data_IF_605594813196
#
_entry.id   IF_605594813196
#
_cell.length_a   1.000
_cell.length_b   1.000
_cell.length_c   1.000
_cell.angle_alpha   90.00
_cell.angle_beta   90.00
_cell.angle_gamma   90.00
#
_symmetry.space_group_name_H-M   'P 1'
#
loop_
_entity.id
_entity.type
_entity.pdbx_description
1 polymer ?
#
# COMPACT_ATOMS: atom_id res chain seq x y z
N UNK A 1 11.75 -1.35 -57.39
CA UNK A 1 11.05 -0.56 -57.95
C UNK A 1 10.11 0.37 -56.93
N UNK A 2 10.22 1.90 -57.39
CA UNK A 2 9.94 2.99 -56.66
C UNK A 2 8.16 3.17 -57.18
N UNK A 3 7.93 3.59 -56.06
CA UNK A 3 6.42 4.52 -56.32
C UNK A 3 5.34 4.42 -55.33
N UNK A 4 4.69 5.41 -54.39
CA UNK A 4 4.61 6.59 -53.96
C UNK A 4 3.45 6.93 -55.08
N UNK A 5 2.45 7.45 -54.57
CA UNK A 5 1.15 8.20 -54.64
C UNK A 5 -0.15 7.38 -55.26
N UNK A 6 -1.36 7.74 -54.20
CA UNK A 6 -1.84 9.14 -54.25
C UNK A 6 -3.36 8.62 -53.68
N UNK A 7 -3.87 9.57 -52.37
CA UNK A 7 -5.15 9.55 -52.30
C UNK A 7 -5.97 10.20 -53.17
N UNK A 8 -7.47 9.92 -53.64
CA UNK A 8 -8.43 11.00 -52.60
C UNK A 8 -9.77 10.22 -52.18
N UNK A 9 -9.86 11.07 -51.18
CA UNK A 9 -11.42 10.58 -50.68
C UNK A 9 -12.51 10.95 -51.67
N UNK A 10 -13.49 9.92 -51.65
CA UNK A 10 -15.35 10.31 -51.76
C UNK A 10 -16.27 9.22 -51.35
N UNK A 11 -17.21 9.98 -50.66
CA UNK A 11 -18.67 9.75 -51.08
C UNK A 11 -19.44 8.47 -51.97
N UNK A 12 -19.92 7.32 -50.96
CA UNK A 12 -21.16 6.67 -51.54
C UNK A 12 -21.89 6.42 -50.70
N UNK A 13 -22.73 7.40 -50.34
CA UNK A 13 -24.36 7.29 -49.91
C UNK A 13 -25.64 5.99 -50.71
N UNK A 14 -26.14 5.30 -50.38
CA UNK A 14 -27.05 4.98 -50.65
C UNK A 14 -27.59 4.56 -52.28
N UNK A 15 -27.99 2.95 -52.34
CA UNK A 15 -28.86 3.28 -53.14
C UNK A 15 -29.07 1.58 -53.44
N UNK A 16 -30.65 1.19 -53.99
CA UNK A 16 -30.83 -0.09 -53.95
C UNK A 16 -31.73 -0.62 -52.65
N UNK A 17 -33.01 0.25 -51.80
CA UNK A 17 -34.31 0.15 -52.85
C UNK A 17 -35.59 0.75 -52.89
N UNK A 18 -35.84 1.88 -53.49
CA UNK A 18 -37.02 0.89 -54.49
C UNK A 18 -38.38 1.34 -53.93
N UNK A 19 -38.90 2.83 -54.39
CA UNK A 19 -40.24 3.38 -53.99
C UNK A 19 -40.84 3.09 -55.56
N UNK A 20 -42.52 3.39 -55.77
CA UNK A 20 -43.13 3.99 -55.68
C UNK A 20 -44.91 3.47 -55.12
N UNK A 21 -45.60 4.28 -55.08
CA UNK A 21 -46.48 5.55 -54.92
C UNK A 21 -48.01 5.56 -54.30
N UNK A 22 -48.18 6.22 -53.80
CA UNK A 22 -49.59 6.74 -53.45
C UNK A 22 -50.74 5.85 -52.92
N UNK A 23 -50.80 6.47 -51.56
CA UNK A 23 -52.24 7.18 -51.02
C UNK A 23 -52.15 8.35 -50.04
N UNK A 24 -52.97 9.14 -50.61
CA UNK A 24 -53.51 10.68 -49.79
C UNK A 24 -54.06 10.25 -48.75
N UNK A 25 -54.02 11.26 -47.53
CA UNK A 25 -54.06 12.52 -47.12
C UNK A 25 -54.25 12.72 -45.19
N UNK A 26 -53.48 13.80 -44.66
CA UNK A 26 -54.21 14.85 -44.31
C UNK A 26 -53.69 15.60 -43.38
N UNK A 27 -53.51 17.07 -43.10
CA UNK A 27 -52.65 17.59 -42.07
C UNK A 27 -52.95 17.06 -40.47
N UNK A 28 -52.11 16.72 -40.14
CA UNK A 28 -52.19 16.24 -38.19
C UNK A 28 -51.99 17.70 -37.78
N UNK A 29 -52.87 18.61 -36.76
CA UNK A 29 -52.88 19.53 -35.88
C UNK A 29 -51.53 19.74 -35.35
N UNK A 30 -50.70 20.80 -34.87
CA UNK A 30 -50.12 20.66 -34.26
C UNK A 30 -50.44 20.74 -32.39
N UNK A 31 -49.94 19.69 -31.80
CA UNK A 31 -50.60 20.22 -30.24
C UNK A 31 -48.81 19.24 -29.31
N UNK A 32 -49.20 20.15 -28.40
CA UNK A 32 -48.18 20.65 -27.80
C UNK A 32 -46.71 20.16 -26.88
N UNK A 33 -45.42 20.46 -27.02
CA UNK A 33 -44.84 20.30 -26.34
C UNK A 33 -44.92 19.77 -24.30
N UNK A 34 -44.54 18.23 -24.01
CA UNK A 34 -45.12 18.28 -22.70
C UNK A 34 -43.78 18.45 -22.35
N UNK A 35 -43.65 18.93 -20.75
CA UNK A 35 -42.37 19.58 -19.88
C UNK A 35 -41.50 17.68 -19.76
N UNK A 36 -40.65 18.43 -19.18
CA UNK A 36 -39.73 16.98 -18.99
C UNK A 36 -39.92 16.48 -17.75
N UNK A 37 -40.03 15.34 -17.26
CA UNK A 37 -40.21 14.89 -15.74
C UNK A 37 -39.03 15.21 -15.26
N UNK A 38 -39.60 15.69 -14.12
CA UNK A 38 -38.83 16.35 -12.80
C UNK A 38 -38.95 14.88 -11.72
N UNK A 39 -37.18 14.67 -12.10
CA UNK A 39 -37.12 13.14 -11.30
C UNK A 39 -36.82 13.99 -9.52
N UNK A 40 -37.26 13.10 -8.76
CA UNK A 40 -37.11 12.83 -7.35
C UNK A 40 -36.02 13.39 -7.02
N UNK A 41 -35.63 14.01 -5.45
CA UNK A 41 -34.55 14.34 -5.03
C UNK A 41 -33.82 13.44 -4.39
N UNK A 42 -34.01 12.34 -4.34
CA UNK A 42 -32.91 10.87 -3.88
C UNK A 42 -32.40 10.48 -5.18
N UNK A 43 -31.79 10.80 -6.44
CA UNK A 43 -31.00 10.36 -6.96
C UNK A 43 -29.76 11.73 -7.16
N UNK A 44 -29.19 12.23 -5.76
CA UNK A 44 -28.34 12.78 -6.02
C UNK A 44 -27.00 11.11 -6.15
N UNK A 45 -26.27 11.21 -7.23
CA UNK A 45 -25.12 10.36 -7.49
C UNK A 45 -24.55 10.36 -6.57
N UNK A 46 -24.03 9.11 -6.04
CA UNK A 46 -22.91 9.55 -5.35
C UNK A 46 -21.77 10.53 -5.21
N UNK A 47 -21.85 11.69 -4.40
CA UNK A 47 -21.39 12.10 -4.24
C UNK A 47 -19.26 12.16 -4.56
N UNK A 48 -18.61 11.96 -5.49
CA UNK A 48 -17.24 11.54 -5.37
C UNK A 48 -16.85 12.41 -4.51
N UNK A 49 -16.07 11.11 -2.78
CA UNK A 49 -15.35 11.92 -1.81
C UNK A 49 -14.36 12.33 -2.66
N UNK A 50 -14.52 13.92 -2.69
CA UNK A 50 -12.97 14.14 -3.04
C UNK A 50 -12.38 14.08 -1.91
N UNK A 51 -11.14 13.55 -1.89
CA UNK A 51 -9.93 12.81 -0.87
C UNK A 51 -9.57 14.43 -0.38
N UNK A 52 -9.93 14.88 1.07
CA UNK A 52 -9.93 16.33 1.41
C UNK A 52 -8.01 16.66 0.77
N UNK A 53 -7.75 17.66 -0.14
CA UNK A 53 -6.79 18.16 -0.85
C UNK A 53 -5.41 18.47 0.76
N UNK A 54 -4.67 17.52 1.06
CA UNK A 54 -3.49 17.65 1.35
C UNK A 54 -3.05 19.35 2.62
N UNK A 55 -2.96 19.86 3.37
CA UNK A 55 -2.80 21.09 3.19
C UNK A 55 -1.27 21.83 2.97
N UNK A 56 -1.48 23.38 3.41
CA UNK A 56 -0.26 23.40 2.12
C UNK A 56 1.25 23.23 3.28
N UNK A 57 1.09 23.52 4.56
CA UNK A 57 2.67 22.87 5.25
C UNK A 57 3.13 21.57 4.71
N UNK A 58 1.72 20.56 4.19
CA UNK A 58 2.55 19.38 4.13
C UNK A 58 2.64 18.96 2.63
N UNK A 59 2.39 20.29 1.88
CA UNK A 59 2.59 19.72 0.20
C UNK A 59 4.72 20.47 0.44
N UNK A 60 4.88 21.51 1.14
CA UNK A 60 6.32 21.84 1.37
C UNK A 60 6.84 20.95 2.12
N UNK A 61 6.56 20.61 2.85
CA UNK A 61 7.33 18.98 3.90
C UNK A 61 7.80 18.30 2.70
N UNK A 62 6.78 17.34 2.44
CA UNK A 62 6.52 16.23 1.01
C UNK A 62 8.49 16.74 0.10
N UNK A 63 8.39 18.37 -0.60
CA UNK A 63 9.25 18.88 -0.94
C UNK A 63 10.53 18.79 -0.80
N UNK A 64 10.31 18.78 0.22
CA UNK A 64 11.59 19.22 1.51
C UNK A 64 12.63 17.67 1.40
N UNK A 65 11.54 16.67 1.76
CA UNK A 65 11.83 15.19 1.74
C UNK A 65 11.93 14.33 0.86
N UNK A 66 11.22 14.85 -0.48
CA UNK A 66 11.50 14.33 -1.89
C UNK A 66 12.87 13.72 -1.90
N UNK A 67 13.77 14.47 -2.04
CA UNK A 67 15.27 13.98 -1.78
C UNK A 67 16.09 13.16 -1.05
N UNK A 68 15.01 12.69 0.15
CA UNK A 68 15.62 12.12 1.19
C UNK A 68 15.24 11.01 1.01
N UNK A 69 14.41 10.81 -0.10
CA UNK A 69 13.30 9.52 0.27
C UNK A 69 14.12 7.92 -0.47
N UNK A 70 15.12 8.53 -1.00
CA UNK A 70 15.86 7.16 -2.11
C UNK A 70 17.26 6.74 -0.64
N UNK A 71 17.91 7.80 -0.24
CA UNK A 71 19.02 7.24 0.70
C UNK A 71 18.35 7.01 2.00
N UNK A 72 17.11 7.62 2.59
CA UNK A 72 16.22 6.38 3.55
C UNK A 72 15.80 5.00 3.55
N UNK A 73 15.28 5.12 2.53
CA UNK A 73 14.87 3.92 1.95
C UNK A 73 16.41 2.84 1.38
N UNK A 74 17.55 3.08 0.94
CA UNK A 74 18.38 2.50 0.86
C UNK A 74 18.54 2.12 2.45
N UNK A 75 18.80 3.18 3.73
CA UNK A 75 19.45 3.09 4.49
C UNK A 75 18.97 2.05 5.81
N UNK A 76 17.17 2.02 5.12
CA UNK A 76 16.22 1.03 5.99
C UNK A 76 17.34 -0.19 5.45
N UNK A 77 16.53 -0.49 4.21
CA UNK A 77 16.78 -1.70 3.34
C UNK A 77 18.06 -1.92 4.23
N UNK A 78 18.95 -1.73 3.78
CA UNK A 78 20.63 -2.13 4.62
C UNK A 78 20.66 -2.40 5.81
N UNK A 79 20.12 -1.31 6.83
CA UNK A 79 20.18 -2.11 8.63
C UNK A 79 19.57 -3.24 8.47
N UNK A 80 18.32 -3.26 7.81
CA UNK A 80 17.24 -4.13 8.23
C UNK A 80 17.97 -5.57 7.46
N UNK A 81 18.54 -5.41 6.50
CA UNK A 81 19.38 -6.95 6.07
C UNK A 81 20.68 -7.01 6.77
N UNK A 82 21.22 -6.30 7.49
CA UNK A 82 22.51 -6.51 8.25
C UNK A 82 21.75 -6.57 9.83
N UNK A 83 20.09 -6.63 9.86
CA UNK A 83 19.98 -6.67 11.33
C UNK A 83 19.02 -8.44 11.22
N UNK A 84 19.16 -8.84 10.00
CA UNK A 84 18.88 -9.92 9.74
C UNK A 84 19.83 -10.98 10.02
N UNK A 85 20.82 -10.74 9.46
CA UNK A 85 22.51 -11.60 9.54
C UNK A 85 22.79 -10.94 11.01
N UNK A 86 22.45 -9.95 11.86
CA UNK A 86 22.89 -10.50 13.00
C UNK A 86 22.13 -11.53 13.61
N UNK A 87 20.52 -11.56 13.81
CA UNK A 87 19.76 -12.14 14.29
C UNK A 87 19.96 -13.67 13.61
N UNK A 88 20.28 -13.96 12.91
CA UNK A 88 20.57 -15.19 11.74
C UNK A 88 22.18 -15.55 12.86
N UNK A 89 23.29 -15.20 12.69
CA UNK A 89 24.13 -15.53 13.53
C UNK A 89 24.28 -15.30 15.03
N UNK A 90 23.15 -14.63 15.47
CA UNK A 90 22.75 -14.90 17.14
C UNK A 90 22.57 -16.48 17.36
N UNK A 91 21.26 -16.67 16.81
CA UNK A 91 21.13 -18.03 16.88
C UNK A 91 21.41 -19.04 16.46
N UNK A 92 22.42 -18.75 15.06
CA UNK A 92 23.45 -20.04 15.01
C UNK A 92 24.86 -20.27 16.05
N UNK A 93 24.96 -18.81 16.38
CA UNK A 93 26.29 -18.57 17.32
C UNK A 93 25.70 -19.25 18.67
N UNK A 94 24.36 -19.12 19.47
CA UNK A 94 24.05 -19.46 20.59
C UNK A 94 23.32 -20.62 20.25
N UNK A 95 23.50 -21.57 19.42
CA UNK A 95 22.22 -22.67 19.38
C UNK A 95 21.89 -23.70 20.34
N UNK A 96 23.16 -23.62 21.33
CA UNK A 96 23.31 -24.77 22.44
C UNK A 96 23.65 -24.20 23.75
N UNK A 97 23.51 -22.92 24.07
CA UNK A 97 23.68 -22.51 25.29
C UNK A 97 22.57 -22.17 26.03
N UNK A 98 22.26 -22.66 27.66
CA UNK A 98 21.50 -21.95 28.24
C UNK A 98 21.49 -20.25 28.80
N UNK A 99 22.83 -19.63 29.10
CA UNK A 99 23.25 -19.00 29.27
C UNK A 99 22.83 -17.53 28.19
N UNK A 100 22.76 -18.13 26.73
CA UNK A 100 21.87 -17.06 25.77
C UNK A 100 20.95 -17.22 25.44
N UNK A 101 19.55 -17.22 26.66
CA UNK A 101 18.04 -17.76 26.29
C UNK A 101 18.00 -15.93 25.96
N UNK A 102 18.31 -14.74 26.71
CA UNK A 102 18.10 -13.78 25.93
C UNK A 102 18.50 -13.07 25.06
N UNK A 103 19.80 -13.62 24.44
CA UNK A 103 19.90 -12.77 23.33
C UNK A 103 19.34 -13.73 21.66
N UNK A 104 18.94 -15.11 21.97
CA UNK A 104 17.72 -15.54 21.27
C UNK A 104 16.70 -14.83 20.84
N UNK A 105 16.30 -14.24 22.25
CA UNK A 105 15.00 -13.34 22.40
C UNK A 105 14.83 -12.35 21.41
N UNK A 106 15.91 -11.89 21.60
CA UNK A 106 16.15 -10.33 20.83
C UNK A 106 16.53 -10.92 19.11
N UNK A 107 17.14 -12.39 18.79
CA UNK A 107 17.40 -12.27 17.78
C UNK A 107 15.64 -12.37 16.82
N UNK A 108 14.79 -13.43 17.72
CA UNK A 108 13.96 -13.81 17.02
C UNK A 108 12.48 -12.81 17.59
N UNK A 109 13.16 -11.72 17.96
CA UNK A 109 11.87 -10.48 17.78
C UNK A 109 12.74 -9.84 16.25
N UNK A 110 14.05 -9.58 16.28
CA UNK A 110 14.87 -8.84 14.74
C UNK A 110 14.27 -9.56 13.74
N UNK A 111 13.59 -10.83 14.01
CA UNK A 111 13.26 -11.63 12.63
C UNK A 111 11.64 -11.14 12.82
N UNK A 112 11.15 -10.90 13.74
CA UNK A 112 9.44 -10.86 13.16
C UNK A 112 9.57 -9.09 13.04
N UNK A 113 10.89 -8.57 13.32
CA UNK A 113 10.73 -6.78 12.63
C UNK A 113 10.91 -7.08 11.21
N UNK A 114 11.89 -7.91 10.48
CA UNK A 114 12.03 -8.00 9.13
C UNK A 114 10.64 -8.25 8.95
N UNK A 115 10.16 -9.10 9.47
CA UNK A 115 9.05 -9.81 8.22
C UNK A 115 7.43 -8.34 8.12
N UNK A 116 8.08 -7.62 9.75
CA UNK A 116 6.58 -6.54 9.39
C UNK A 116 7.25 -5.70 8.49
N UNK A 117 8.50 -5.04 8.01
CA UNK A 117 9.16 -4.39 7.68
C UNK A 117 8.76 -4.84 6.36
N UNK A 118 9.00 -6.43 5.74
CA UNK A 118 9.00 -6.56 4.51
C UNK A 118 7.37 -6.64 4.09
N UNK A 119 6.54 -6.74 4.67
CA UNK A 119 5.15 -6.66 4.24
C UNK A 119 4.94 -5.35 4.12
N UNK A 120 4.82 -4.21 5.13
CA UNK A 120 4.84 -2.78 4.79
C UNK A 120 4.91 -2.33 3.36
N UNK A 121 6.19 -2.53 2.72
CA UNK A 121 6.88 -2.62 1.70
C UNK A 121 6.57 -2.91 0.28
N UNK A 122 5.64 -4.58 0.77
CA UNK A 122 5.02 -5.15 0.09
C UNK A 122 3.36 -4.59 -0.04
N UNK A 123 2.68 -4.17 0.97
CA UNK A 123 1.34 -3.59 1.24
C UNK A 123 1.32 -2.38 0.85
N UNK A 124 2.35 -1.59 0.95
CA UNK A 124 1.93 -0.20 0.64
C UNK A 124 2.07 -0.28 -1.63
N UNK A 125 1.95 -1.39 -2.15
CA UNK A 125 2.23 -1.12 -3.69
C UNK A 125 0.48 -1.00 -4.10
N UNK A 126 -0.03 -1.71 -2.79
CA UNK A 126 -1.67 -2.07 -2.98
C UNK A 126 -2.33 -0.18 -2.85
N UNK A 127 -2.88 0.30 -3.93
CA UNK A 127 -3.65 1.39 -3.57
C UNK A 127 -4.89 1.44 -2.82
N UNK A 128 -4.95 0.32 -2.42
CA UNK A 128 -5.92 0.05 -1.20
C UNK A 128 -5.98 -0.46 0.04
N UNK A 129 -4.31 0.09 0.29
CA UNK A 129 -4.18 -0.63 1.52
C UNK A 129 -4.47 0.21 2.70
N UNK A 130 -5.28 -1.10 3.62
CA UNK A 130 -5.61 -0.74 5.02
C UNK A 130 -4.97 -0.91 5.93
N UNK A 131 -4.69 0.01 6.81
CA UNK A 131 -3.92 -0.58 8.08
C UNK A 131 -4.50 -1.34 9.54
N UNK A 132 -3.85 -2.34 9.84
CA UNK A 132 -4.64 -3.80 10.99
C UNK A 132 -4.75 -4.94 10.10
N UNK A 133 -3.30 -5.27 8.61
CA UNK A 133 -3.37 -6.00 8.56
C UNK A 133 -2.70 -7.19 9.52
N UNK A 134 -3.26 -8.76 9.41
CA UNK A 134 -2.47 -9.77 9.83
C UNK A 134 -0.62 -9.90 10.74
N UNK A 135 -0.45 -9.40 9.13
CA UNK A 135 1.31 -9.34 9.20
C UNK A 135 1.83 -7.96 10.05
N UNK A 136 0.72 -7.47 10.30
CA UNK A 136 1.14 -6.00 11.22
C UNK A 136 1.46 -6.42 12.53
N UNK A 137 0.86 -7.17 12.79
CA UNK A 137 0.88 -7.92 14.75
C UNK A 137 2.64 -8.38 14.67
N UNK A 138 3.21 -8.66 13.70
CA UNK A 138 4.65 -9.29 13.67
C UNK A 138 5.80 -8.02 14.64
N UNK A 139 5.08 -6.43 14.00
CA UNK A 139 6.01 -5.49 14.89
C UNK A 139 5.48 -5.20 16.25
N UNK A 140 4.31 -5.89 16.75
CA UNK A 140 4.01 -6.07 18.35
C UNK A 140 4.60 -7.30 18.84
N UNK A 141 4.70 -8.22 18.01
CA UNK A 141 5.40 -9.41 18.67
C UNK A 141 6.87 -9.39 18.40
N UNK A 142 7.77 -8.47 17.96
CA UNK A 142 8.70 -7.69 17.77
C UNK A 142 9.15 -7.30 19.14
N UNK A 143 8.46 -6.34 19.26
CA UNK A 143 8.56 -4.94 20.59
C UNK A 143 8.67 -6.01 22.12
N UNK A 144 7.24 -7.08 22.16
CA UNK A 144 7.42 -7.80 22.94
C UNK A 144 8.39 -9.07 23.85
N UNK A 145 8.68 -9.35 22.43
CA UNK A 145 9.82 -10.60 22.24
C UNK A 145 11.26 -9.70 23.02
N UNK A 146 11.68 -8.57 21.97
CA UNK A 146 12.62 -7.31 22.49
C UNK A 146 12.31 -7.32 24.23
N UNK A 147 11.54 -6.82 24.51
CA UNK A 147 11.19 -6.41 26.11
C UNK A 147 11.41 -7.60 27.10
N UNK A 148 11.11 -8.99 26.62
CA UNK A 148 11.47 -10.26 27.18
C UNK A 148 12.98 -10.39 27.23
N UNK A 149 13.25 -10.26 26.02
CA UNK A 149 14.93 -10.51 25.85
C UNK A 149 15.55 -9.57 27.16
N UNK A 150 15.30 -8.21 27.33
CA UNK A 150 15.58 -7.05 28.01
C UNK A 150 15.64 -7.44 29.36
N UNK A 151 14.54 -8.34 29.87
CA UNK A 151 14.35 -8.70 31.00
C UNK A 151 14.85 -10.28 31.51
N UNK A 152 14.89 -10.94 30.88
CA UNK A 152 15.73 -12.06 30.74
C UNK A 152 17.70 -11.74 31.54
N UNK A 153 18.01 -10.67 30.37
CA UNK A 153 19.38 -10.17 30.63
C UNK A 153 19.20 -9.56 32.10
N UNK A 154 18.09 -8.89 32.36
CA UNK A 154 18.19 -7.89 33.57
C UNK A 154 18.30 -9.09 34.42
N UNK A 155 17.40 -10.11 34.88
CA UNK A 155 17.62 -10.99 35.50
C UNK A 155 18.80 -12.31 35.68
N UNK A 156 19.37 -12.22 34.61
CA UNK A 156 20.58 -12.83 34.73
C UNK A 156 21.93 -12.06 35.24
N UNK A 157 21.50 -10.55 34.90
CA UNK A 157 22.59 -9.68 35.37
C UNK A 157 22.21 -9.87 36.68
N UNK A 158 21.27 -9.84 37.53
CA UNK A 158 20.88 -10.06 38.62
C UNK A 158 21.14 -10.65 39.79
N UNK A 159 21.11 -11.65 39.27
CA UNK A 159 21.28 -13.33 39.75
C UNK A 159 22.72 -13.38 39.71
N UNK A 160 23.81 -13.02 39.02
CA UNK A 160 25.01 -13.44 39.01
C UNK A 160 25.53 -12.50 39.86
N UNK A 161 25.37 -11.14 39.98
CA UNK A 161 25.39 -10.11 41.33
C UNK A 161 25.46 -11.08 43.28
N UNK A 162 23.81 -11.42 43.03
CA UNK A 162 23.79 -12.14 44.22
C UNK A 162 24.76 -13.32 44.49
N UNK A 163 24.85 -14.15 43.39
CA UNK A 163 25.81 -15.48 43.72
C UNK A 163 27.48 -15.03 44.50
N UNK A 164 27.82 -13.48 43.87
CA UNK A 164 29.10 -13.07 44.22
C UNK A 164 28.78 -12.20 45.13
N UNK A 165 28.24 -11.93 45.75
CA UNK A 165 27.87 -11.35 47.11
C UNK A 165 27.97 -12.20 48.11
N UNK A 166 27.21 -13.57 48.14
CA UNK A 166 26.85 -14.24 49.14
C UNK A 166 28.34 -14.92 49.34
N UNK A 167 29.38 -15.00 48.52
CA UNK A 167 30.71 -15.59 48.48
C UNK A 167 32.38 -14.46 49.36
N UNK A 168 31.60 -12.81 49.53
CA UNK A 168 32.11 -12.13 50.23
C UNK A 168 31.81 -12.13 51.98
#
# INVERSE_FOLDING_TARGET
AIALGSKPAETTANHLLGIPAAYAQAPQPAAPASPAPTLPPDQAAPALEQKPQPPEWAINLEQQLQPLEGPVTLFYLVCDTLLLVLATTLLLAFWGGRFSQSWRMIAIAAFFLYLGDVWFKYATRDPNYQSGSLPEVAWVFSGVLFGIGAALEYDLSSRSRRTSARRR
#
